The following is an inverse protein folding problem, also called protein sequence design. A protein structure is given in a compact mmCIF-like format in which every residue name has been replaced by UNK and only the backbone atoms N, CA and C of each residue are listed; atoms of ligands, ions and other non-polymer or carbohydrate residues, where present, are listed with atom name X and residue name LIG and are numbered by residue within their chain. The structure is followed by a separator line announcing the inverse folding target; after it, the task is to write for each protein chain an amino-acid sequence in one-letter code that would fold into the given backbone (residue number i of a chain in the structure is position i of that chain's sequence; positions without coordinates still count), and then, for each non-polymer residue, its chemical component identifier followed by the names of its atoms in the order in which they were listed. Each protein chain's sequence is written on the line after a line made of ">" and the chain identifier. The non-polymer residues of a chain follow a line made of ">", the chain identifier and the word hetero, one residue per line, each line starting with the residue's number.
data_IF_816092250578
#
_entry.id   IF_816092250578
#
_cell.length_a   1.000
_cell.length_b   1.000
_cell.length_c   1.000
_cell.angle_alpha   90.00
_cell.angle_beta   90.00
_cell.angle_gamma   90.00
#
_symmetry.space_group_name_H-M   'P 1'
#
loop_
_entity.id
_entity.type
_entity.pdbx_description
1 polymer ?
#
# COMPACT_ATOMS: atom_id res chain seq x y z
N UNK A 1 -24.82 0.24 -6.15
CA UNK A 1 -24.35 -1.09 -6.39
C UNK A 1 -23.42 -1.28 -6.00
N UNK A 2 -22.05 -0.84 -7.13
CA UNK A 2 -20.63 -1.18 -7.06
C UNK A 2 -20.32 -1.40 -5.71
N UNK A 3 -20.64 0.25 -5.03
CA UNK A 3 -19.93 0.19 -3.49
C UNK A 3 -20.55 -0.81 -2.58
N UNK A 4 -22.02 -1.38 -2.75
CA UNK A 4 -22.24 -2.58 -1.75
C UNK A 4 -21.66 -3.71 -2.38
N UNK A 5 -21.18 -4.20 -3.54
CA UNK A 5 -20.66 -4.81 -3.91
C UNK A 5 -18.82 -5.02 -3.45
N UNK A 6 -18.46 -4.09 -3.39
CA UNK A 6 -16.67 -4.03 -2.87
C UNK A 6 -17.18 -3.94 -1.26
N UNK A 7 -18.32 -3.40 -0.82
CA UNK A 7 -18.75 -4.04 0.80
C UNK A 7 -18.29 -5.47 0.86
N UNK A 8 -19.27 -6.11 0.24
CA UNK A 8 -19.61 -7.48 0.55
C UNK A 8 -18.47 -8.20 0.29
N UNK A 9 -17.36 -7.75 -0.71
CA UNK A 9 -16.49 -9.01 -1.30
C UNK A 9 -15.49 -8.88 0.49
N UNK A 10 -15.37 -7.42 0.63
CA UNK A 10 -14.29 -6.77 1.69
C UNK A 10 -15.38 -7.85 3.10
N UNK A 11 -16.09 -8.04 3.35
CA UNK A 11 -16.80 -8.27 4.67
C UNK A 11 -16.12 -9.96 4.39
N UNK A 12 -16.75 -10.60 3.26
CA UNK A 12 -16.57 -11.68 3.05
C UNK A 12 -14.92 -12.16 2.79
N UNK A 13 -13.99 -11.83 2.17
CA UNK A 13 -12.70 -11.69 2.93
C UNK A 13 -12.00 -11.70 4.20
N UNK A 14 -12.56 -10.71 4.85
CA UNK A 14 -12.08 -10.47 6.32
C UNK A 14 -13.25 -11.91 7.28
N UNK A 15 -14.32 -12.51 6.81
CA UNK A 15 -14.91 -13.55 7.78
C UNK A 15 -14.38 -14.80 7.20
N UNK A 16 -14.60 -14.73 6.00
CA UNK A 16 -14.89 -16.59 5.59
C UNK A 16 -13.65 -16.62 5.18
N UNK A 17 -12.43 -16.21 3.97
CA UNK A 17 -11.34 -16.53 3.58
C UNK A 17 -10.16 -16.29 3.68
N UNK A 18 -10.26 -15.09 4.60
CA UNK A 18 -8.40 -14.93 4.86
C UNK A 18 -8.03 -14.97 5.84
N UNK A 19 -7.29 -15.94 6.16
CA UNK A 19 -6.76 -16.20 7.29
C UNK A 19 -5.94 -15.54 8.28
N UNK A 20 -6.32 -15.18 9.42
CA UNK A 20 -5.91 -14.39 10.79
C UNK A 20 -4.43 -13.57 10.81
N UNK A 21 -3.58 -15.06 11.32
CA UNK A 21 -1.91 -14.83 11.02
C UNK A 21 -1.21 -14.97 10.05
N UNK A 22 -1.40 -15.45 9.01
CA UNK A 22 -0.68 -15.99 7.85
C UNK A 22 -1.31 -15.47 6.71
N UNK A 23 -0.48 -15.34 5.38
CA UNK A 23 -0.79 -15.22 4.40
C UNK A 23 -1.22 -16.72 2.81
N UNK A 24 -1.88 -16.51 2.69
CA UNK A 24 -2.63 -17.23 1.55
C UNK A 24 -1.02 -18.18 0.89
N UNK A 25 -1.04 -19.41 0.92
CA UNK A 25 -0.06 -19.75 0.21
C UNK A 25 -0.65 -20.30 -1.18
N UNK A 26 1.16 -19.68 -2.19
CA UNK A 26 0.29 -20.21 -3.24
C UNK A 26 1.14 -21.57 -3.49
N UNK A 27 0.45 -21.97 -4.86
CA UNK A 27 0.89 -23.73 -5.44
C UNK A 27 2.16 -23.77 -5.37
N UNK A 28 3.15 -23.02 -5.48
CA UNK A 28 4.70 -23.23 -5.16
C UNK A 28 4.93 -23.36 -3.82
N UNK A 29 4.35 -22.49 -2.99
CA UNK A 29 4.53 -22.52 -1.33
C UNK A 29 4.50 -23.80 -0.87
N UNK A 30 3.29 -24.75 -1.40
CA UNK A 30 2.49 -25.72 -1.18
C UNK A 30 3.74 -26.74 -1.57
N UNK A 31 4.12 -26.77 -2.54
CA UNK A 31 4.64 -27.88 -3.18
C UNK A 31 5.58 -28.87 -1.86
N UNK A 32 5.85 -28.83 -1.08
CA UNK A 32 6.50 -29.43 -0.02
C UNK A 32 5.24 -30.47 0.72
N UNK A 33 4.13 -29.76 1.21
CA UNK A 33 2.85 -30.06 1.46
C UNK A 33 2.35 -31.25 0.24
N UNK A 34 2.41 -31.02 -0.99
CA UNK A 34 2.34 -32.12 -1.78
C UNK A 34 2.95 -33.20 -1.80
N UNK A 35 3.90 -33.13 -2.07
CA UNK A 35 4.84 -34.43 -1.98
C UNK A 35 4.59 -35.30 -0.50
N UNK A 36 4.48 -34.70 1.01
CA UNK A 36 3.86 -35.93 1.79
C UNK A 36 2.26 -36.13 1.88
N UNK A 37 1.65 -36.50 0.88
CA UNK A 37 0.13 -36.81 0.30
C UNK A 37 -0.06 -37.60 0.83
N UNK A 38 -1.15 -37.53 1.48
CA UNK A 38 -2.13 -38.87 2.69
C UNK A 38 -2.00 -40.11 1.45
N UNK A 39 -2.17 -41.74 2.20
CA UNK A 39 -2.18 -42.65 1.57
C UNK A 39 -3.63 -42.73 1.12
N UNK A 40 -4.81 -42.67 2.03
CA UNK A 40 -6.07 -42.29 2.04
C UNK A 40 -6.26 -41.74 0.43
N UNK A 41 -7.20 -42.22 -0.33
CA UNK A 41 -7.51 -41.42 -1.32
C UNK A 41 -8.68 -39.96 -1.19
N UNK A 42 -9.35 -40.27 -0.02
CA UNK A 42 -10.39 -38.78 0.48
C UNK A 42 -9.11 -38.26 0.64
N UNK A 43 -8.67 -38.34 1.26
CA UNK A 43 -7.77 -37.78 2.44
C UNK A 43 -6.72 -36.55 1.57
N UNK A 44 -6.49 -37.28 0.24
CA UNK A 44 -5.21 -36.68 -0.38
C UNK A 44 -6.11 -36.06 -1.21
N UNK A 45 -7.56 -36.00 -2.10
CA UNK A 45 -8.35 -34.80 -2.79
C UNK A 45 -8.74 -34.03 -1.88
N UNK A 46 -8.89 -33.89 -0.92
CA UNK A 46 -9.37 -33.10 0.36
C UNK A 46 -8.14 -32.36 0.40
N UNK A 47 -6.64 -32.66 0.39
CA UNK A 47 -5.59 -31.84 0.33
C UNK A 47 -4.91 -31.13 -0.84
N UNK A 48 -5.11 -32.02 -1.87
CA UNK A 48 -5.65 -31.37 -3.36
C UNK A 48 -6.05 -29.77 -3.55
N UNK A 49 -7.57 -30.23 -3.55
CA UNK A 49 -8.62 -29.14 -3.35
C UNK A 49 -8.61 -27.87 -2.75
N UNK A 50 -8.02 -28.09 -1.29
CA UNK A 50 -7.57 -27.44 -0.36
C UNK A 50 -6.84 -26.19 -1.23
N UNK A 51 -5.28 -27.00 -1.81
CA UNK A 51 -4.32 -26.54 -1.84
C UNK A 51 -5.09 -25.57 -3.56
N UNK A 52 -5.59 -26.19 -3.80
CA UNK A 52 -6.15 -25.46 -4.88
C UNK A 52 -6.79 -24.39 -4.83
N UNK A 53 -7.78 -23.85 -4.18
CA UNK A 53 -9.12 -23.41 -3.41
C UNK A 53 -8.25 -22.23 -3.39
N UNK A 54 -7.00 -22.49 -2.43
CA UNK A 54 -6.38 -21.26 -1.45
C UNK A 54 -5.29 -20.41 -2.65
N UNK A 55 -4.93 -21.30 -3.67
CA UNK A 55 -3.76 -20.94 -4.66
C UNK A 55 -4.84 -19.88 -5.34
N UNK A 56 -5.97 -20.00 -6.07
CA UNK A 56 -6.78 -19.24 -6.93
C UNK A 56 -7.29 -18.17 -6.00
N UNK A 57 -7.29 -18.33 -4.85
CA UNK A 57 -8.25 -17.23 -3.68
C UNK A 57 -7.10 -16.28 -3.84
N UNK A 58 -5.80 -16.41 -3.40
CA UNK A 58 -4.92 -15.67 -3.48
C UNK A 58 -4.71 -14.60 -5.05
N UNK A 59 -4.78 -15.85 -5.98
CA UNK A 59 -5.01 -14.79 -7.03
C UNK A 59 -5.89 -13.80 -7.21
N UNK A 60 -7.46 -14.11 -6.88
CA UNK A 60 -8.64 -13.06 -6.93
C UNK A 60 -8.20 -12.44 -5.63
N UNK A 61 -8.14 -12.45 -4.57
CA UNK A 61 -7.56 -11.19 -3.62
C UNK A 61 -6.38 -10.11 -4.38
N UNK A 62 -5.45 -10.66 -5.20
CA UNK A 62 -4.80 -9.75 -5.58
C UNK A 62 -5.21 -9.08 -6.79
N UNK A 63 -6.34 -9.53 -7.88
CA UNK A 63 -6.95 -9.07 -8.87
C UNK A 63 -8.11 -7.95 -8.15
N UNK A 64 -8.73 -8.27 -7.10
CA UNK A 64 -9.31 -7.38 -6.25
C UNK A 64 -8.59 -5.98 -5.54
N UNK A 65 -7.42 -6.29 -5.34
CA UNK A 65 -6.55 -5.12 -4.87
C UNK A 65 -6.25 -4.28 -5.91
N UNK A 66 -5.52 -5.05 -7.03
CA UNK A 66 -5.90 -4.24 -8.28
C UNK A 66 -6.87 -3.49 -8.52
N UNK A 67 -8.55 -4.50 -8.52
CA UNK A 67 -8.95 -3.08 -9.05
C UNK A 67 -9.13 -1.94 -8.02
N UNK A 68 -9.26 -2.23 -6.83
CA UNK A 68 -9.43 -0.96 -5.50
C UNK A 68 -8.41 -0.43 -6.25
N UNK A 69 -6.79 -0.30 -6.19
CA UNK A 69 -5.80 0.33 -6.98
C UNK A 69 -6.31 1.30 -7.85
N UNK A 70 -6.84 0.62 -9.07
CA UNK A 70 -7.28 1.37 -10.31
C UNK A 70 -8.37 2.41 -10.00
N UNK A 71 -9.53 2.19 -8.91
CA UNK A 71 -10.15 2.88 -8.77
C UNK A 71 -9.80 4.18 -8.30
N UNK A 72 -8.75 4.02 -7.28
CA UNK A 72 -8.31 5.08 -6.69
C UNK A 72 -7.65 6.39 -7.51
N UNK A 73 -6.86 5.78 -8.55
CA UNK A 73 -5.74 6.26 -9.47
C UNK A 73 -6.68 6.77 -10.58
N UNK A 74 -7.60 5.65 -11.30
CA UNK A 74 -7.80 6.59 -12.32
C UNK A 74 -9.55 7.39 -12.54
N UNK A 75 -9.94 7.03 -11.38
CA UNK A 75 -10.99 8.33 -10.99
C UNK A 75 -10.28 9.31 -10.22
N UNK A 76 -9.09 9.42 -10.04
CA UNK A 76 -8.76 10.98 -9.18
C UNK A 76 -8.39 11.66 -10.89
N UNK A 77 -8.84 11.15 -11.56
CA UNK A 77 -8.86 11.71 -13.06
C UNK A 77 -9.90 12.65 -13.85
N UNK A 78 -10.86 12.13 -13.08
CA UNK A 78 -12.34 12.85 -13.75
C UNK A 78 -13.31 13.64 -12.81
N UNK A 79 -14.00 14.21 -13.04
CA UNK A 79 -14.82 15.29 -12.70
C UNK A 79 -15.42 14.36 -11.25
N UNK A 80 -15.87 15.10 -10.46
CA UNK A 80 -16.19 14.78 -8.68
C UNK A 80 -17.41 14.01 -8.58
N UNK A 81 -17.85 13.78 -9.32
CA UNK A 81 -18.78 12.21 -9.57
C UNK A 81 -18.59 10.48 -8.81
N UNK A 82 -17.13 10.21 -8.72
CA UNK A 82 -16.51 9.34 -7.90
C UNK A 82 -15.81 9.43 -6.82
N UNK A 83 -15.69 10.43 -5.89
CA UNK A 83 -14.91 11.10 -5.11
C UNK A 83 -15.72 10.27 -3.83
N UNK A 84 -17.09 9.34 -3.54
CA UNK A 84 -17.46 8.39 -2.79
C UNK A 84 -17.20 7.34 -2.45
N UNK A 85 -16.58 6.90 -3.79
CA UNK A 85 -16.39 5.62 -4.49
C UNK A 85 -14.91 5.43 -3.98
N UNK A 86 -14.19 6.62 -4.48
CA UNK A 86 -12.53 6.23 -3.92
C UNK A 86 -12.07 6.61 -2.34
N UNK A 87 -12.74 7.34 -1.74
CA UNK A 87 -12.73 7.15 -0.29
C UNK A 87 -13.23 6.04 0.34
N UNK A 88 -14.14 5.52 -0.27
CA UNK A 88 -14.63 4.13 -0.06
C UNK A 88 -13.40 2.77 -0.21
N UNK A 89 -13.15 2.71 -1.75
CA UNK A 89 -11.94 2.06 -1.52
C UNK A 89 -10.37 2.09 -0.62
N UNK A 90 -10.27 3.16 -0.39
CA UNK A 90 -9.44 3.65 0.61
C UNK A 90 -9.48 3.00 1.89
N UNK A 91 -11.08 3.02 2.38
CA UNK A 91 -11.27 2.63 3.57
C UNK A 91 -11.49 1.12 3.27
N UNK A 92 -12.02 0.16 2.22
CA UNK A 92 -11.59 -1.39 2.34
C UNK A 92 -9.80 -1.41 1.98
N UNK A 93 -9.45 -0.77 1.63
CA UNK A 93 -7.67 -0.88 1.59
C UNK A 93 -7.26 -0.86 3.04
N UNK A 94 -7.65 0.42 4.05
CA UNK A 94 -7.18 0.54 5.17
C UNK A 94 -7.98 -0.74 5.77
N UNK A 95 -9.19 -0.91 6.34
CA UNK A 95 -9.35 -2.44 6.22
C UNK A 95 -8.66 -3.40 6.54
N UNK A 96 -8.77 -3.97 5.10
CA UNK A 96 -7.91 -4.83 4.69
C UNK A 96 -6.62 -5.57 5.22
N UNK A 97 -5.54 -4.07 5.47
CA UNK A 97 -4.39 -4.02 5.75
C UNK A 97 -4.16 -4.07 7.23
N UNK A 98 -4.89 -3.54 8.31
CA UNK A 98 -5.22 -3.60 9.59
C UNK A 98 -5.95 -4.58 9.96
N UNK A 99 -6.50 -5.48 9.37
CA UNK A 99 -7.30 -6.42 9.38
C UNK A 99 -6.41 -8.08 9.29
N UNK A 100 -5.72 -7.88 7.94
CA UNK A 100 -5.36 -9.16 7.13
C UNK A 100 -3.81 -8.80 6.80
N UNK A 101 -2.97 -9.88 6.46
CA UNK A 101 -1.32 -9.90 5.77
C UNK A 101 -1.35 -10.45 4.26
N UNK A 102 -2.55 -10.11 3.99
CA UNK A 102 -2.86 -10.72 2.67
C UNK A 102 -2.37 -9.20 1.15
N UNK A 103 -1.60 -9.47 0.73
CA UNK A 103 -1.39 -8.41 -0.48
C UNK A 103 -0.47 -6.75 0.25
N UNK A 104 -0.58 -7.09 2.11
CA UNK A 104 0.26 -6.06 2.60
C UNK A 104 0.96 -4.89 1.77
N UNK A 105 1.80 -5.11 1.14
CA UNK A 105 2.54 -4.37 0.23
C UNK A 105 1.61 -3.60 -0.64
N UNK A 106 0.65 -4.09 -1.09
CA UNK A 106 0.21 -3.55 -2.46
C UNK A 106 -0.72 -2.41 -1.64
N UNK A 107 -1.14 -2.98 -0.83
CA UNK A 107 -2.38 -2.22 0.08
C UNK A 107 -1.85 -1.03 0.66
N UNK A 108 -0.32 -0.89 1.50
CA UNK A 108 0.09 -0.16 1.69
C UNK A 108 0.48 1.29 0.68
N UNK A 109 1.24 0.58 -0.44
CA UNK A 109 1.49 1.34 -1.51
C UNK A 109 0.70 2.27 -2.23
N UNK A 110 -0.89 1.27 -2.38
CA UNK A 110 -2.07 2.02 -2.96
C UNK A 110 -2.70 3.57 -1.64
N UNK A 111 -2.38 2.87 -0.29
CA UNK A 111 -2.88 3.89 0.79
C UNK A 111 -1.76 4.94 0.63
N UNK A 112 -0.78 5.10 -0.04
CA UNK A 112 0.37 5.94 0.36
C UNK A 112 0.46 7.07 -0.85
N UNK A 113 -0.72 5.64 -2.66
CA UNK A 113 -0.80 7.20 -3.80
C UNK A 113 -2.17 7.87 -3.49
N UNK A 114 -2.62 7.31 -2.61
CA UNK A 114 -3.89 8.21 -1.94
C UNK A 114 -3.41 9.43 -1.42
N UNK A 115 -2.33 9.61 -0.79
CA UNK A 115 -1.86 11.36 -0.72
C UNK A 115 -1.86 11.87 -1.66
N UNK A 116 -1.59 11.37 -2.80
CA UNK A 116 -1.51 12.81 -4.14
C UNK A 116 -2.50 12.90 -4.96
N UNK A 117 -3.83 12.22 -4.40
CA UNK A 117 -5.22 12.40 -5.00
C UNK A 117 -6.03 13.07 -4.68
N UNK A 118 -6.96 13.56 -4.87
CA UNK A 118 -7.94 14.70 -4.49
C UNK A 118 -8.41 14.25 -3.31
N UNK A 119 -8.44 13.26 -2.69
CA UNK A 119 -9.05 12.47 -1.49
C UNK A 119 -7.65 12.69 -0.67
N UNK A 120 -6.31 13.05 -0.89
CA UNK A 120 -5.07 12.84 0.33
C UNK A 120 -5.61 13.02 1.86
N UNK A 121 -6.41 14.22 2.26
CA UNK A 121 -7.25 14.27 3.79
C UNK A 121 -7.21 12.82 4.30
N UNK A 122 -8.38 12.32 3.63
CA UNK A 122 -8.80 10.80 3.67
C UNK A 122 -7.48 9.69 3.83
N UNK A 123 -6.86 9.94 3.03
CA UNK A 123 -5.54 8.93 2.63
C UNK A 123 -4.50 9.15 3.91
N UNK A 124 -4.46 10.44 4.08
CA UNK A 124 -3.96 10.67 5.63
C UNK A 124 -4.32 10.20 6.40
N UNK A 125 -5.61 10.75 6.75
CA UNK A 125 -6.43 10.29 8.34
C UNK A 125 -6.15 8.86 8.42
N UNK A 126 -6.54 7.94 7.23
CA UNK A 126 -6.17 6.53 7.18
C UNK A 126 -4.93 5.84 7.79
N UNK A 127 -3.67 6.50 7.24
CA UNK A 127 -2.44 5.93 7.48
C UNK A 127 -2.24 6.48 8.88
N UNK A 128 -2.41 7.48 9.33
CA UNK A 128 -1.78 8.05 10.91
C UNK A 128 -2.97 7.08 11.88
N UNK A 129 -4.17 6.63 11.25
CA UNK A 129 -4.72 5.52 11.98
C UNK A 129 -4.59 4.08 12.08
N UNK A 130 -3.88 3.57 11.10
CA UNK A 130 -3.18 2.67 10.84
C UNK A 130 -2.22 2.08 11.68
N UNK A 131 -0.99 3.66 11.52
CA UNK A 131 0.24 3.51 12.16
C UNK A 131 0.11 3.98 13.66
N UNK A 132 -1.15 4.18 14.42
CA UNK A 132 -1.26 4.52 15.78
C UNK A 132 -1.50 2.97 16.23
N UNK A 133 -2.77 2.33 15.74
CA UNK A 133 -2.78 1.12 15.67
C UNK A 133 -1.96 0.02 15.91
N UNK A 134 -0.80 0.41 14.47
CA UNK A 134 -0.39 -0.74 14.29
C UNK A 134 1.11 -0.01 13.88
N UNK A 135 2.11 0.17 15.26
CA UNK A 135 3.50 0.82 15.14
C UNK A 135 4.22 0.13 14.37
N UNK A 136 4.65 -1.36 14.26
CA UNK A 136 5.10 -2.08 13.09
C UNK A 136 5.38 -1.69 12.11
N UNK A 137 4.63 -0.98 11.21
CA UNK A 137 3.98 -0.53 9.74
C UNK A 137 4.98 0.76 9.53
N UNK A 138 4.86 1.59 10.53
CA UNK A 138 5.84 2.81 10.12
C UNK A 138 6.67 3.17 9.47
N UNK A 139 7.56 2.30 9.30
CA UNK A 139 9.05 2.23 8.70
C UNK A 139 8.57 1.20 7.68
N UNK A 140 7.72 0.55 6.91
CA UNK A 140 7.40 0.24 5.84
C UNK A 140 6.59 1.18 5.38
N UNK A 141 5.62 1.93 5.99
CA UNK A 141 4.89 3.25 5.24
C UNK A 141 5.85 4.52 5.17
N UNK A 142 6.93 5.03 5.60
CA UNK A 142 7.73 5.59 5.55
C UNK A 142 8.80 5.42 4.13
N UNK A 143 9.10 4.05 4.32
CA UNK A 143 9.82 3.95 3.10
C UNK A 143 9.28 3.68 1.97
N UNK A 144 7.24 3.47 1.86
CA UNK A 144 6.80 3.42 0.78
C UNK A 144 6.26 4.83 0.23
N UNK A 145 6.79 5.88 1.00
CA UNK A 145 6.01 7.24 1.03
C UNK A 145 7.22 8.03 0.25
N UNK A 146 8.69 7.44 0.84
CA UNK A 146 9.91 7.66 -0.30
C UNK A 146 9.95 7.10 -0.85
N UNK A 147 9.72 6.04 -1.46
CA UNK A 147 10.24 5.53 -2.50
C UNK A 147 8.99 5.74 -3.55
N UNK A 148 7.70 6.46 -3.05
CA UNK A 148 6.73 6.81 -4.19
C UNK A 148 6.56 8.30 -4.17
N UNK A 149 6.97 9.18 -3.26
CA UNK A 149 6.12 10.81 -3.53
C UNK A 149 7.37 11.32 -3.81
N UNK A 150 8.75 11.07 -3.18
CA UNK A 150 10.25 11.64 -3.08
C UNK A 150 11.30 11.42 -3.99
N UNK A 151 11.73 9.60 -4.03
CA UNK A 151 13.24 9.21 -4.96
C UNK A 151 12.01 9.27 -6.85
N UNK A 152 11.00 9.01 -6.73
CA UNK A 152 9.83 9.37 -7.88
C UNK A 152 9.82 11.02 -8.37
N UNK A 153 10.42 11.61 -7.45
CA UNK A 153 10.13 13.32 -8.34
C UNK A 153 11.44 14.00 -7.96
N UNK A 154 12.07 15.12 -8.12
CA UNK A 154 11.21 15.61 -9.75
C UNK A 154 12.42 15.14 -10.80
N UNK A 155 11.65 15.39 -12.22
CA UNK A 155 13.04 16.23 -13.27
C UNK A 155 12.36 17.77 -13.20
N UNK A 156 12.86 18.44 -13.25
CA UNK A 156 12.93 19.69 -13.13
C UNK A 156 11.68 20.67 -13.38
N UNK A 157 10.85 19.87 -14.24
CA UNK A 157 9.67 21.25 -14.27
C UNK A 157 8.38 20.81 -14.18
N UNK A 158 8.16 19.56 -13.88
CA UNK A 158 6.66 18.72 -13.12
C UNK A 158 6.08 19.57 -12.00
N UNK A 159 5.43 20.32 -12.52
CA UNK A 159 4.50 21.19 -11.12
C UNK A 159 3.74 19.49 -10.32
N UNK A 160 3.45 18.48 -11.03
CA UNK A 160 2.53 17.28 -10.16
C UNK A 160 4.03 16.54 -9.39
N UNK A 161 5.75 16.81 -9.85
CA UNK A 161 6.36 15.74 -9.00
C UNK A 161 6.37 16.62 -7.82
N UNK A 162 6.71 18.24 -8.12
CA UNK A 162 6.70 18.81 -6.73
C UNK A 162 5.52 18.95 -5.65
N UNK A 163 4.42 18.70 -6.52
CA UNK A 163 3.17 18.93 -5.36
C UNK A 163 3.16 16.96 -4.42
N UNK A 164 3.84 16.21 -5.32
CA UNK A 164 3.84 14.70 -4.39
C UNK A 164 5.03 14.76 -3.37
N UNK A 165 6.54 15.52 -3.64
CA UNK A 165 7.24 15.73 -3.13
C UNK A 165 7.00 16.15 -1.43
N UNK A 166 6.03 17.52 -1.84
CA UNK A 166 5.85 18.36 -0.77
C UNK A 166 4.54 17.60 0.66
N UNK A 167 3.70 16.79 -0.61
CA UNK A 167 3.00 15.73 0.16
C UNK A 167 3.53 14.85 0.94
N UNK A 168 4.39 13.99 0.34
CA UNK A 168 5.43 13.32 1.28
C UNK A 168 6.12 13.41 2.53
N UNK A 169 7.32 14.83 1.97
CA UNK A 169 7.41 15.40 3.59
C UNK A 169 6.37 16.14 4.25
N UNK A 170 5.60 16.06 4.20
CA UNK A 170 4.22 16.77 4.99
C UNK A 170 3.75 15.54 5.73
N UNK A 171 3.69 14.59 4.95
CA UNK A 171 3.21 13.36 5.93
C UNK A 171 4.35 12.71 6.75
N UNK A 172 5.63 12.58 6.45
CA UNK A 172 6.43 12.08 7.29
C UNK A 172 6.92 12.77 8.22
N UNK A 173 6.86 14.31 8.29
CA UNK A 173 6.73 15.58 9.19
C UNK A 173 5.70 14.86 10.35
N UNK A 174 4.42 14.59 9.60
CA UNK A 174 3.36 14.62 10.84
C UNK A 174 3.16 13.19 11.65
N UNK A 175 4.07 12.09 11.10
CA UNK A 175 4.17 10.64 11.68
C UNK A 175 4.56 11.39 13.17
N UNK A 176 3.62 10.24 13.77
CA UNK A 176 4.50 10.61 15.56
C UNK A 176 5.51 9.20 15.51
N UNK A 177 6.01 9.43 16.41
CA UNK A 177 7.48 8.80 16.64
C UNK A 177 7.68 8.97 17.89
N UNK A 178 8.08 7.81 18.47
CA UNK A 178 8.19 7.84 20.16
C UNK A 178 9.81 7.42 20.13
N UNK A 179 10.61 8.25 21.22
CA UNK A 179 11.75 7.71 20.96
C UNK A 179 12.14 6.53 21.69
N UNK A 180 11.32 5.31 22.03
CA UNK A 180 11.44 4.20 22.82
C UNK A 180 11.61 2.58 21.28
N UNK A 181 10.88 3.18 20.20
CA UNK A 181 10.31 2.09 19.47
C UNK A 181 10.87 2.91 18.00
N UNK A 182 10.95 3.64 17.99
CA UNK A 182 11.35 4.75 16.25
C UNK A 182 12.37 5.16 15.72
N UNK A 183 13.10 4.82 16.39
CA UNK A 183 14.49 4.98 16.24
C UNK A 183 14.93 5.18 14.95
N UNK A 184 14.71 4.04 14.10
CA UNK A 184 15.16 3.98 13.05
C UNK A 184 14.55 4.49 11.88
N UNK A 185 13.30 4.31 11.95
CA UNK A 185 12.03 5.70 11.49
C UNK A 185 12.68 7.05 11.20
N UNK A 186 13.06 7.34 12.74
CA UNK A 186 13.62 8.65 12.91
C UNK A 186 15.11 8.89 11.84
N UNK A 187 15.96 8.19 12.22
CA UNK A 187 16.93 8.03 10.78
C UNK A 187 16.92 7.99 9.95
N UNK A 188 15.61 6.81 9.19
CA UNK A 188 15.37 7.21 7.72
C UNK A 188 15.00 8.26 7.30
N UNK A 189 13.84 9.30 8.29
CA UNK A 189 13.46 9.96 7.94
C UNK A 189 14.18 11.90 7.43
N UNK A 190 15.35 11.22 8.63
CA UNK A 190 16.39 12.56 8.74
C UNK A 190 17.40 12.41 7.99
N UNK A 191 17.69 11.09 7.29
CA UNK A 191 18.61 10.83 6.06
C UNK A 191 17.99 11.25 4.94
N UNK A 192 16.73 11.00 4.70
CA UNK A 192 16.14 11.19 3.13
C UNK A 192 16.13 12.61 2.91
N UNK A 193 15.63 13.56 4.20
CA UNK A 193 15.92 15.00 3.99
C UNK A 193 16.96 15.59 3.92
N UNK A 194 18.22 15.15 4.83
CA UNK A 194 19.09 15.51 3.96
C UNK A 194 19.90 15.33 2.71
N UNK A 195 19.67 13.91 2.11
CA UNK A 195 19.65 13.76 0.68
C UNK A 195 18.81 14.88 -0.39
N UNK A 196 17.97 14.86 0.39
CA UNK A 196 17.33 15.84 -0.68
C UNK A 196 17.59 17.20 -0.13
N UNK A 197 18.08 17.55 0.51
CA UNK A 197 18.67 18.93 0.52
C UNK A 197 20.21 18.94 -0.43
N UNK A 198 20.68 17.81 -0.02
CA UNK A 198 22.05 17.67 -0.97
C UNK A 198 22.01 17.92 -2.14
N UNK A 199 20.70 17.51 -2.71
CA UNK A 199 20.30 16.75 -4.03
C UNK A 199 19.96 18.62 -4.84
N UNK A 200 19.10 19.19 -3.80
CA UNK A 200 18.72 20.49 -4.34
C UNK A 200 19.83 21.73 -4.47
N UNK A 201 20.63 21.21 -3.19
CA UNK A 201 21.97 22.30 -3.53
C UNK A 201 23.27 21.82 -4.68
N UNK A 202 23.35 20.91 -4.89
CA UNK A 202 23.95 20.27 -5.94
C UNK A 202 23.61 20.68 -7.50
N UNK A 203 21.87 20.85 -7.42
CA UNK A 203 20.72 21.53 -8.81
C UNK A 203 21.59 22.86 -8.70
N UNK A 204 21.46 23.30 -7.75
CA UNK A 204 21.96 24.97 -7.75
C UNK A 204 22.83 25.47 -8.24
N UNK A 205 24.15 24.27 -7.65
CA UNK A 205 25.49 24.50 -8.24
C UNK A 205 25.85 24.03 -9.79
N UNK A 206 24.38 23.73 -10.64
CA UNK A 206 25.04 23.65 -11.87
C UNK A 206 24.55 24.99 -12.87
N UNK A 207 23.39 25.64 -12.36
CA UNK A 207 23.02 26.10 -13.01
C UNK A 207 22.45 26.32 -14.51
N UNK A 208 21.55 27.13 -14.98
CA UNK A 208 21.21 27.08 -16.01
C UNK A 208 22.67 26.87 -16.86
N UNK A 209 22.65 25.79 -18.04
CA UNK A 209 23.49 25.74 -18.89
C UNK A 209 22.92 26.53 -19.93
N UNK A 210 23.92 27.77 -19.98
CA UNK A 210 23.57 28.53 -21.18
C UNK A 210 23.83 28.04 -22.89
N UNK A 211 22.24 27.87 -22.85
CA UNK A 211 22.29 27.28 -24.39
C UNK A 211 22.48 28.93 -25.27
N UNK A 212 23.29 28.56 -26.04
CA UNK A 212 23.97 29.49 -26.72
C UNK A 212 23.90 28.64 -28.15
#
# INVERSE_FOLDING_TARGET
>A
EVQVGVDAVKELLLTEFLPKDRKLKSWSQQRSELLNLPSKPHDRRLVLVRAYFESELQLVVAAFVQVLHREIVVAGSADGSQQHLRRKCLGVAHDLLHARREQESALRAMLVSGLTTKDSTEAERLLHKLLKEQPRLKTDVAEEVIQQLIEKGPVQDDRRAMSNLYRGCAFLCSMRLTHTEDGDVAVLIAETFAKLLEKMLSNEMQGPSKAV
#
